data_IF_293142882417
#
_entry.id   IF_293142882417
#
_cell.length_a   1.000
_cell.length_b   1.000
_cell.length_c   1.000
_cell.angle_alpha   90.00
_cell.angle_beta   90.00
_cell.angle_gamma   90.00
#
_symmetry.space_group_name_H-M   'P 1'
#
loop_
_entity.id
_entity.type
_entity.pdbx_description
1 polymer ?
#
# COMPACT_ATOMS: atom_id res chain seq x y z
N UNK A 1 -22.13 -27.02 -1.23
CA UNK A 1 -23.10 -27.06 -0.80
C UNK A 1 -22.94 -25.48 -0.85
N UNK A 2 -24.11 -24.87 -1.05
CA UNK A 2 -23.76 -23.61 -0.78
C UNK A 2 -24.11 -23.10 0.78
N UNK A 3 -22.86 -21.96 1.71
CA UNK A 3 -23.33 -21.85 2.94
C UNK A 3 -24.00 -20.84 2.89
N UNK A 4 -25.28 -20.74 4.23
CA UNK A 4 -26.22 -19.94 4.20
C UNK A 4 -26.49 -18.56 4.91
N UNK A 5 -25.23 -18.48 5.37
CA UNK A 5 -24.27 -17.44 6.20
C UNK A 5 -24.85 -16.00 5.60
N UNK A 6 -25.60 -14.79 5.80
CA UNK A 6 -25.21 -13.95 5.09
C UNK A 6 -24.25 -12.87 5.45
N UNK A 7 -23.21 -12.44 4.74
CA UNK A 7 -22.03 -11.63 4.96
C UNK A 7 -22.00 -10.47 3.86
N UNK A 8 -21.55 -9.07 5.67
CA UNK A 8 -21.09 -7.89 5.03
C UNK A 8 -19.87 -7.36 5.05
N UNK A 9 -18.84 -6.80 4.03
CA UNK A 9 -18.23 -7.00 3.67
C UNK A 9 -17.98 -5.19 3.42
N UNK A 10 -17.94 -4.64 4.38
CA UNK A 10 -17.53 -3.01 4.30
C UNK A 10 -15.91 -2.46 3.76
N UNK A 11 -16.25 -1.39 2.33
CA UNK A 11 -15.39 -1.61 1.51
C UNK A 11 -15.37 -2.28 0.18
N UNK A 12 -15.52 -1.39 -1.04
CA UNK A 12 -14.53 -2.21 -2.46
C UNK A 12 -13.84 -1.77 -2.62
N UNK A 13 -12.46 -1.71 -1.50
CA UNK A 13 -10.50 -1.33 -2.12
C UNK A 13 -10.79 -3.19 -2.07
N UNK A 14 -9.69 -3.23 -2.96
CA UNK A 14 -8.49 -4.63 -2.97
C UNK A 14 -9.14 -5.70 -2.01
N UNK A 15 -8.67 -5.04 -0.77
CA UNK A 15 -9.47 -6.00 0.09
C UNK A 15 -10.95 -6.39 0.54
N UNK A 16 -11.82 -5.86 0.27
CA UNK A 16 -12.97 -6.06 0.05
C UNK A 16 -13.49 -7.14 -1.33
N UNK A 17 -12.79 -6.65 -2.56
CA UNK A 17 -13.10 -7.45 -3.69
C UNK A 17 -12.28 -8.45 -3.75
N UNK A 18 -11.39 -8.69 -3.26
CA UNK A 18 -10.35 -10.63 -2.65
C UNK A 18 -11.27 -11.20 -2.07
N UNK A 19 -11.97 -10.26 -0.60
CA UNK A 19 -12.37 -11.09 -0.15
C UNK A 19 -14.05 -11.81 -0.70
N UNK A 20 -14.66 -10.94 -1.16
CA UNK A 20 -16.07 -11.23 -2.03
C UNK A 20 -15.29 -12.29 -3.15
N UNK A 21 -14.64 -12.08 -4.08
CA UNK A 21 -13.99 -13.52 -5.09
C UNK A 21 -13.46 -14.43 -3.95
N UNK A 22 -13.19 -15.07 -2.62
CA UNK A 22 -12.70 -15.95 -1.72
C UNK A 22 -13.90 -16.57 -1.62
N UNK A 23 -14.67 -16.16 -0.88
CA UNK A 23 -15.94 -16.62 -0.55
C UNK A 23 -16.99 -17.10 -1.50
N UNK A 24 -16.80 -16.45 -3.00
CA UNK A 24 -17.59 -17.00 -3.72
C UNK A 24 -16.80 -18.72 -4.25
N UNK A 25 -15.53 -18.72 -4.52
CA UNK A 25 -15.06 -19.84 -4.66
C UNK A 25 -15.00 -21.01 -3.51
N UNK A 26 -15.07 -20.04 -1.78
CA UNK A 26 -15.82 -21.49 -0.75
C UNK A 26 -17.01 -21.92 -0.59
N UNK A 27 -17.83 -21.09 -1.57
CA UNK A 27 -19.46 -21.22 -2.05
C UNK A 27 -20.59 -20.42 -1.21
N UNK A 28 -19.32 -19.32 -0.40
CA UNK A 28 -20.99 -18.02 0.00
C UNK A 28 -21.51 -17.96 -1.56
N UNK A 29 -23.31 -17.64 -0.71
CA UNK A 29 -23.95 -16.74 -2.27
C UNK A 29 -24.42 -15.57 -1.62
N UNK A 30 -24.91 -15.61 -0.64
CA UNK A 30 -25.35 -14.26 0.30
C UNK A 30 -24.46 -13.49 1.10
N UNK A 31 -23.75 -12.16 0.36
CA UNK A 31 -22.89 -11.28 0.75
C UNK A 31 -23.42 -10.04 -0.01
N UNK A 32 -22.88 -8.76 0.51
CA UNK A 32 -22.95 -7.60 -0.10
C UNK A 32 -21.56 -6.95 0.79
N UNK A 33 -21.19 -5.95 -0.74
CA UNK A 33 -20.30 -5.19 -0.59
C UNK A 33 -21.07 -3.87 -0.49
N UNK A 34 -19.73 -2.97 0.42
CA UNK A 34 -21.04 -1.97 0.28
C UNK A 34 -20.01 -0.69 0.86
N UNK A 35 -20.04 0.33 -0.26
CA UNK A 35 -18.70 1.38 -0.68
C UNK A 35 -19.41 2.56 -0.74
N UNK A 36 -18.78 3.31 0.60
CA UNK A 36 -19.23 5.08 0.34
C UNK A 36 -18.76 5.80 -0.70
N UNK A 37 -17.54 5.65 -1.32
CA UNK A 37 -17.28 6.39 -2.79
C UNK A 37 -18.19 5.90 -3.66
N UNK A 38 -18.24 6.56 -5.17
CA UNK A 38 -18.97 6.31 -5.96
C UNK A 38 -18.35 5.29 -6.99
N UNK A 39 -17.35 4.79 -6.94
CA UNK A 39 -16.71 3.80 -7.56
C UNK A 39 -15.98 2.56 -6.80
N UNK A 40 -15.21 1.69 -7.46
CA UNK A 40 -14.75 0.16 -6.65
C UNK A 40 -12.95 0.27 -6.78
N UNK A 41 -12.17 0.04 -5.85
CA UNK A 41 -10.83 -0.28 -6.32
C UNK A 41 -10.28 0.68 -4.66
N UNK A 42 -10.60 1.69 -4.12
CA UNK A 42 -10.39 2.31 -3.15
C UNK A 42 -8.88 3.44 -3.52
N UNK A 43 -7.83 2.90 -3.01
CA UNK A 43 -6.64 3.98 -3.38
C UNK A 43 -6.15 3.16 -4.51
N UNK A 44 -6.85 2.44 -5.22
CA UNK A 44 -6.45 2.17 -6.80
C UNK A 44 -7.47 2.80 -7.42
N UNK A 45 -6.61 4.05 -7.28
CA UNK A 45 -7.51 4.99 -8.28
C UNK A 45 -7.19 5.85 -9.40
N UNK A 46 -7.75 5.57 -10.55
CA UNK A 46 -7.19 5.77 -12.07
C UNK A 46 -8.38 6.58 -12.50
N UNK A 47 -8.42 8.28 -12.44
CA UNK A 47 -9.57 8.83 -13.07
C UNK A 47 -8.99 9.16 -14.61
N UNK A 48 -9.86 9.37 -15.34
CA UNK A 48 -9.52 9.99 -16.54
C UNK A 48 -9.49 11.87 -16.86
N UNK A 49 -8.13 11.35 -17.76
CA UNK A 49 -8.18 13.41 -18.41
C UNK A 49 -8.02 12.88 -20.06
N UNK A 50 -8.40 13.81 -21.29
CA UNK A 50 -8.65 13.49 -22.45
C UNK A 50 -8.51 12.12 -22.52
N UNK A 51 -9.22 11.39 -22.15
CA UNK A 51 -9.87 9.92 -22.50
C UNK A 51 -8.33 9.00 -22.41
N UNK A 52 -7.39 9.28 -21.53
CA UNK A 52 -6.97 8.27 -21.08
C UNK A 52 -6.77 8.33 -19.31
N UNK A 53 -6.04 6.96 -18.80
CA UNK A 53 -6.62 7.19 -16.96
C UNK A 53 -5.14 7.64 -16.50
N UNK A 54 -5.12 8.19 -15.94
CA UNK A 54 -3.90 8.42 -14.69
C UNK A 54 -4.41 7.89 -13.03
N UNK A 55 -3.02 7.85 -12.99
CA UNK A 55 -2.49 6.85 -11.13
C UNK A 55 -2.69 8.19 -10.38
N UNK A 56 -3.90 8.10 -9.54
CA UNK A 56 -3.61 9.27 -7.82
C UNK A 56 -3.52 8.22 -7.09
N UNK A 57 -3.64 7.05 -7.01
CA UNK A 57 -2.99 6.17 -5.69
C UNK A 57 -1.73 5.14 -6.48
N UNK A 58 -2.17 3.69 -6.43
CA UNK A 58 -1.42 2.48 -6.86
C UNK A 58 -1.31 2.69 -8.63
N UNK A 59 -0.07 2.26 -8.46
CA UNK A 59 0.76 2.69 -10.20
C UNK A 59 1.36 1.06 -10.74
N UNK A 60 1.58 0.55 -10.20
CA UNK A 60 2.19 -0.75 -11.08
C UNK A 60 2.07 -2.27 -10.28
N UNK A 61 2.41 -3.02 -10.73
CA UNK A 61 2.75 -4.55 -10.37
C UNK A 61 4.05 -4.97 -11.07
N UNK A 62 4.74 -6.15 -10.19
CA UNK A 62 5.77 -6.92 -10.66
C UNK A 62 5.50 -8.48 -10.43
N UNK A 63 6.20 -9.53 -10.67
CA UNK A 63 6.49 -10.77 -10.69
C UNK A 63 6.18 -11.53 -9.28
N UNK A 64 6.22 -10.52 -8.16
CA UNK A 64 5.92 -11.13 -6.60
C UNK A 64 4.27 -10.72 -6.33
N UNK A 65 3.39 -10.20 -7.87
CA UNK A 65 2.02 -9.77 -7.35
C UNK A 65 0.94 -11.44 -7.75
N UNK A 66 1.04 -12.43 -6.93
CA UNK A 66 1.24 -13.75 -6.75
C UNK A 66 -0.94 -13.50 -6.46
N UNK A 67 -1.33 -12.35 -5.75
CA UNK A 67 -2.45 -12.81 -5.14
C UNK A 67 -3.89 -11.76 -6.23
N UNK A 68 -2.51 -10.46 -6.52
CA UNK A 68 -3.40 -9.48 -7.64
C UNK A 68 -3.44 -10.05 -9.16
N UNK A 69 -2.38 -10.93 -9.66
CA UNK A 69 -2.70 -11.75 -10.63
C UNK A 69 -4.22 -12.98 -10.52
N UNK A 70 -4.18 -13.20 -9.41
CA UNK A 70 -5.54 -14.20 -9.47
C UNK A 70 -6.79 -13.40 -9.85
N UNK A 71 -6.58 -11.59 -9.37
CA UNK A 71 -7.75 -10.85 -9.73
C UNK A 71 -7.98 -10.73 -11.19
N UNK A 72 -6.55 -10.44 -11.96
CA UNK A 72 -6.76 -10.37 -13.15
C UNK A 72 -7.07 -11.00 -13.81
N UNK A 73 -6.68 -12.63 -13.40
CA UNK A 73 -7.56 -13.86 -14.26
C UNK A 73 -8.77 -14.31 -13.69
N UNK A 74 -9.51 -13.79 -13.11
CA UNK A 74 -10.84 -13.59 -12.52
C UNK A 74 -11.16 -12.43 -13.44
N UNK A 75 -10.88 -11.35 -13.60
CA UNK A 75 -11.28 -10.05 -13.83
C UNK A 75 -11.22 -10.13 -15.15
N UNK A 76 -10.32 -10.73 -16.13
CA UNK A 76 -9.82 -11.09 -16.87
C UNK A 76 -9.04 -9.80 -18.02
N UNK A 77 -8.12 -9.57 -17.35
CA UNK A 77 -7.53 -7.96 -16.85
C UNK A 77 -6.25 -8.39 -17.45
N UNK A 78 -5.58 -7.49 -18.86
CA UNK A 78 -3.78 -7.77 -18.64
C UNK A 78 -3.06 -6.75 -18.11
N UNK A 79 -2.19 -6.91 -17.82
CA UNK A 79 -1.14 -5.70 -17.53
C UNK A 79 -0.29 -5.45 -19.06
N UNK A 80 -0.78 -4.27 -19.63
CA UNK A 80 -0.56 -4.08 -21.24
C UNK A 80 -0.10 -2.34 -21.33
N UNK A 81 0.13 -1.89 -19.73
CA UNK A 81 -0.07 -0.63 -20.31
C UNK A 81 1.61 0.28 -20.49
N UNK A 82 1.15 1.19 -20.19
CA UNK A 82 3.01 2.49 -20.39
C UNK A 82 4.07 1.68 -19.60
N UNK A 83 5.27 1.08 -20.20
CA UNK A 83 6.11 0.90 -19.99
C UNK A 83 6.71 2.21 -18.74
N UNK A 84 7.32 1.30 -17.58
CA UNK A 84 7.86 2.76 -16.43
C UNK A 84 9.58 2.76 -17.07
N UNK A 85 9.74 3.90 -17.12
CA UNK A 85 10.73 4.86 -16.97
C UNK A 85 11.30 5.38 -15.43
N UNK A 86 12.46 5.52 -15.21
CA UNK A 86 12.78 6.18 -14.30
C UNK A 86 14.10 7.05 -14.37
N UNK A 87 14.27 8.33 -14.32
CA UNK A 87 14.78 9.30 -13.94
C UNK A 87 15.50 9.79 -13.21
N UNK A 88 16.37 10.59 -12.51
CA UNK A 88 16.77 10.92 -11.18
C UNK A 88 17.31 11.96 -11.12
N UNK A 89 16.97 13.09 -10.35
CA UNK A 89 17.24 14.58 -10.04
C UNK A 89 17.56 14.89 -8.91
N UNK A 90 18.96 15.73 -9.01
CA UNK A 90 19.28 16.85 -7.46
C UNK A 90 17.51 17.33 -7.08
N UNK A 91 18.08 17.93 -5.79
CA UNK A 91 17.28 18.97 -5.58
C UNK A 91 16.72 20.36 -6.17
N UNK A 92 18.35 20.72 -6.75
CA UNK A 92 18.08 21.66 -7.88
C UNK A 92 17.65 21.08 -8.89
N UNK A 93 16.76 20.44 -9.56
CA UNK A 93 16.38 19.92 -10.44
C UNK A 93 17.18 19.37 -11.64
N UNK A 94 18.71 19.64 -11.16
CA UNK A 94 19.57 18.61 -12.43
C UNK A 94 19.39 17.13 -12.77
N UNK A 95 19.16 16.33 -13.77
CA UNK A 95 19.88 15.39 -13.85
C UNK A 95 20.71 14.67 -13.40
N UNK A 96 21.04 13.70 -12.63
CA UNK A 96 21.70 12.93 -12.38
C UNK A 96 21.35 11.17 -12.25
N UNK A 97 22.39 10.44 -12.21
CA UNK A 97 22.38 9.10 -11.98
C UNK A 97 23.51 8.52 -10.75
N UNK A 98 22.76 8.29 -9.79
CA UNK A 98 23.39 7.88 -8.47
C UNK A 98 23.93 6.44 -8.67
N UNK A 99 23.24 5.72 -9.71
CA UNK A 99 23.87 4.07 -9.52
C UNK A 99 24.43 3.83 -10.96
N UNK A 100 24.66 4.89 -11.94
CA UNK A 100 25.66 4.67 -12.93
C UNK A 100 27.23 4.88 -13.05
N UNK A 101 28.14 3.85 -12.51
CA UNK A 101 29.35 4.08 -12.78
C UNK A 101 30.12 4.65 -13.85
N UNK A 102 29.66 4.36 -15.25
CA UNK A 102 29.96 4.99 -16.53
C UNK A 102 30.10 6.27 -16.65
N UNK A 103 28.50 6.50 -15.97
CA UNK A 103 29.02 8.20 -15.81
C UNK A 103 29.72 8.94 -14.78
N UNK A 104 29.76 8.15 -14.09
CA UNK A 104 30.83 9.03 -12.57
C UNK A 104 31.21 7.34 -12.23
N UNK A 105 32.88 7.13 -12.42
CA UNK A 105 33.91 6.19 -11.68
C UNK A 105 33.91 6.29 -10.48
N UNK A 106 33.95 7.24 -10.17
CA UNK A 106 34.21 7.52 -8.52
C UNK A 106 32.94 6.79 -7.51
N UNK A 107 31.84 6.69 -8.05
CA UNK A 107 30.55 5.65 -7.65
C UNK A 107 31.50 4.11 -7.40
N UNK A 108 32.18 3.97 -8.12
CA UNK A 108 32.50 2.22 -8.26
C UNK A 108 32.77 1.32 -6.63
N UNK A 109 33.50 2.01 -5.91
CA UNK A 109 33.98 1.50 -4.52
C UNK A 109 32.56 1.39 -3.51
N UNK A 110 32.03 2.30 -3.63
CA UNK A 110 30.45 2.68 -3.14
C UNK A 110 29.67 1.52 -3.44
N UNK A 111 29.34 2.02 -5.16
CA UNK A 111 28.11 0.54 -5.39
C UNK A 111 29.05 -0.94 -5.36
N UNK A 112 29.91 -1.05 -5.07
CA UNK A 112 30.83 -2.44 -5.01
C UNK A 112 30.29 -3.09 -3.03
N UNK A 113 30.45 -1.81 -2.45
CA UNK A 113 30.29 -1.45 -1.14
C UNK A 113 28.30 -2.45 -0.80
N UNK A 114 27.62 -0.84 -1.24
CA UNK A 114 26.19 -1.49 -1.54
C UNK A 114 25.62 -2.63 -1.73
N UNK A 115 26.49 -2.78 -3.13
CA UNK A 115 26.26 -4.45 -3.91
C UNK A 115 26.54 -5.55 -2.72
N UNK A 116 27.48 -5.69 -1.62
CA UNK A 116 28.00 -6.24 -1.04
C UNK A 116 26.79 -6.72 0.11
N UNK A 117 26.41 -5.62 0.58
CA UNK A 117 25.36 -5.82 1.53
C UNK A 117 23.86 -5.82 1.54
N UNK A 118 23.32 -5.19 0.43
CA UNK A 118 22.51 -6.10 -0.20
C UNK A 118 22.01 -7.72 -0.67
N UNK A 119 23.62 -8.16 -0.99
CA UNK A 119 23.47 -9.61 -0.80
C UNK A 119 23.46 -10.07 0.38
N UNK A 120 24.48 -9.43 1.30
CA UNK A 120 24.31 -10.09 3.31
C UNK A 120 22.66 -9.80 3.15
N UNK A 121 22.13 -8.67 2.82
CA UNK A 121 20.61 -8.45 3.15
C UNK A 121 19.81 -9.50 3.05
N UNK A 122 19.74 -10.13 1.74
CA UNK A 122 19.03 -11.13 1.27
C UNK A 122 19.54 -12.12 1.82
N UNK A 123 20.77 -12.84 2.18
CA UNK A 123 21.59 -14.29 2.60
C UNK A 123 20.66 -13.75 3.92
N UNK A 124 20.41 -12.76 5.17
CA UNK A 124 20.31 -12.84 6.40
C UNK A 124 18.67 -13.35 6.17
N UNK A 125 17.78 -12.30 5.34
CA UNK A 125 16.62 -12.56 5.06
C UNK A 125 16.19 -14.39 4.86
N UNK A 126 16.56 -15.27 4.34
CA UNK A 126 16.83 -16.32 3.95
C UNK A 126 17.30 -17.53 4.83
N UNK A 127 17.87 -16.90 5.66
CA UNK A 127 18.47 -17.81 7.02
C UNK A 127 17.54 -17.09 8.61
N UNK A 128 18.55 -15.72 8.85
CA UNK A 128 18.33 -15.22 10.08
C UNK A 128 16.62 -14.67 10.55
N UNK A 129 16.20 -14.26 9.71
CA UNK A 129 14.81 -13.73 9.70
C UNK A 129 13.60 -14.34 8.92
N UNK A 130 13.85 -15.77 8.45
CA UNK A 130 13.18 -16.99 8.08
C UNK A 130 12.02 -16.78 8.08
N UNK A 131 10.76 -16.72 7.55
CA UNK A 131 9.50 -16.50 8.41
C UNK A 131 9.07 -15.48 8.19
N UNK A 132 9.58 -14.06 8.18
CA UNK A 132 9.37 -13.02 7.84
C UNK A 132 8.13 -12.28 6.76
N UNK A 133 8.15 -13.17 5.43
CA UNK A 133 7.81 -12.94 4.35
C UNK A 133 5.89 -13.26 4.72
N UNK A 134 6.00 -14.25 5.58
CA UNK A 134 4.48 -14.93 5.45
C UNK A 134 3.23 -14.39 5.87
N UNK A 135 1.62 -14.00 5.59
CA UNK A 135 0.80 -12.98 5.33
C UNK A 135 0.72 -13.11 6.73
N UNK A 136 0.58 -11.27 6.51
CA UNK A 136 0.06 -10.60 7.92
C UNK A 136 1.78 -10.93 8.97
N UNK A 137 1.67 -9.79 9.71
CA UNK A 137 2.41 -9.49 11.03
C UNK A 137 1.99 -10.36 11.78
N UNK A 138 1.41 -11.44 12.52
CA UNK A 138 0.97 -12.01 13.51
C UNK A 138 2.33 -12.90 13.79
N UNK A 139 2.84 -12.64 15.59
CA UNK A 139 3.46 -13.43 15.46
C UNK A 139 5.35 -13.24 15.65
N UNK A 140 5.06 -11.83 14.51
CA UNK A 140 6.63 -11.46 14.45
C UNK A 140 6.97 -10.78 15.94
N UNK A 141 6.23 -10.20 16.80
CA UNK A 141 6.53 -9.53 17.75
C UNK A 141 6.98 -10.89 19.61
N UNK A 142 6.44 -11.74 19.00
CA UNK A 142 6.44 -13.23 19.83
C UNK A 142 7.99 -14.17 19.51
N UNK A 143 8.35 -13.55 18.10
CA UNK A 143 9.29 -14.85 17.20
C UNK A 143 9.12 -15.71 16.91
N UNK A 144 7.62 -15.65 16.36
CA UNK A 144 6.80 -16.60 15.52
C UNK A 144 6.21 -16.37 14.40
N UNK A 145 5.65 -17.32 13.59
CA UNK A 145 5.21 -16.75 12.36
C UNK A 145 4.01 -18.31 12.09
N UNK A 146 2.82 -17.52 11.56
CA UNK A 146 1.62 -18.34 11.77
C UNK A 146 0.81 -17.67 10.61
N UNK A 147 0.97 -18.37 9.31
CA UNK A 147 0.46 -17.56 8.01
C UNK A 147 0.52 -18.91 6.95
N UNK A 148 0.57 -17.80 5.48
CA UNK A 148 0.77 -18.67 4.67
C UNK A 148 1.73 -18.09 3.30
N UNK A 149 2.59 -18.95 2.72
CA UNK A 149 3.47 -18.87 1.95
C UNK A 149 2.96 -18.02 1.00
N UNK A 150 3.92 -17.30 0.24
CA UNK A 150 2.90 -16.53 -0.70
C UNK A 150 3.22 -17.22 -2.21
N UNK A 151 4.37 -17.73 -2.30
CA UNK A 151 4.82 -18.73 -3.63
C UNK A 151 4.08 -19.52 -3.24
N UNK A 152 3.64 -20.38 -2.64
CA UNK A 152 3.03 -21.80 -2.04
C UNK A 152 1.70 -21.61 -2.20
N UNK A 153 1.21 -20.84 -1.78
CA UNK A 153 -0.36 -20.86 -0.75
C UNK A 153 -0.43 -21.39 0.48
N UNK A 154 0.62 -22.44 0.32
CA UNK A 154 0.55 -23.57 1.73
C UNK A 154 0.56 -22.96 3.26
N UNK A 155 -0.03 -23.16 3.93
CA UNK A 155 0.32 -22.65 6.06
C UNK A 155 1.23 -23.12 6.17
N UNK A 156 2.18 -22.36 6.69
CA UNK A 156 3.22 -22.67 7.09
C UNK A 156 3.64 -21.99 8.56
N UNK A 157 3.93 -22.67 9.71
CA UNK A 157 4.07 -22.26 10.97
C UNK A 157 5.37 -22.70 11.47
N UNK A 158 5.73 -21.79 12.33
CA UNK A 158 6.93 -22.16 13.07
C UNK A 158 7.90 -20.87 14.04
N UNK A 159 8.80 -21.19 14.71
CA UNK A 159 9.60 -20.47 15.40
C UNK A 159 10.99 -19.84 15.00
N UNK A 160 11.03 -18.56 15.19
CA UNK A 160 12.44 -17.75 14.90
C UNK A 160 12.32 -16.73 15.64
N UNK A 161 12.95 -16.69 17.06
CA UNK A 161 13.27 -15.42 18.19
C UNK A 161 13.59 -14.26 17.23
N UNK A 162 14.30 -14.46 16.59
CA UNK A 162 15.57 -13.46 15.44
C UNK A 162 14.10 -12.42 14.65
N UNK A 163 12.59 -12.75 15.14
CA UNK A 163 11.33 -11.88 13.85
C UNK A 163 11.84 -11.01 14.63
N UNK A 164 11.92 -11.21 15.91
CA UNK A 164 11.70 -9.80 17.22
C UNK A 164 12.55 -8.65 16.96
N UNK A 165 13.78 -8.48 15.77
CA UNK A 165 14.40 -7.87 15.31
C UNK A 165 13.56 -6.61 14.38
N UNK A 166 12.57 -7.57 14.00
CA UNK A 166 11.60 -6.59 12.62
C UNK A 166 10.78 -5.71 13.41
N UNK A 167 10.30 -5.78 14.71
CA UNK A 167 9.80 -4.62 15.82
C UNK A 167 10.52 -3.10 15.75
N UNK A 168 11.89 -3.21 15.47
CA UNK A 168 12.69 -1.89 15.24
C UNK A 168 12.37 -1.55 13.60
N UNK A 169 12.39 -0.22 14.12
CA UNK A 169 12.79 0.73 12.91
C UNK A 169 13.86 0.37 11.47
N UNK A 170 13.55 0.28 10.57
CA UNK A 170 14.16 -0.42 9.36
C UNK A 170 15.39 0.37 9.32
N UNK A 171 15.91 1.83 9.96
CA UNK A 171 17.38 2.08 10.09
C UNK A 171 18.18 1.47 11.10
N UNK A 172 17.86 0.83 12.01
CA UNK A 172 18.50 0.75 13.44
C UNK A 172 18.65 -1.15 13.22
N UNK A 173 17.20 -1.19 12.28
CA UNK A 173 17.85 -3.16 11.72
C UNK A 173 18.88 -3.12 10.66
N UNK A 174 18.59 -1.99 10.07
CA UNK A 174 20.33 -2.15 9.19
C UNK A 174 21.79 -1.59 9.78
N UNK A 175 21.21 -0.91 10.57
CA UNK A 175 22.72 -0.78 11.42
C UNK A 175 22.95 -2.02 12.24
N UNK A 176 22.23 -2.81 13.00
CA UNK A 176 22.26 -4.17 14.13
C UNK A 176 22.55 -5.14 13.13
N UNK A 177 22.45 -5.12 11.42
CA UNK A 177 22.41 -6.10 10.57
C UNK A 177 23.98 -5.88 10.07
N UNK A 178 24.46 -4.49 9.89
CA UNK A 178 25.61 -4.26 9.38
C UNK A 178 25.13 -4.24 7.34
N UNK A 179 24.54 -3.45 7.60
CA UNK A 179 23.85 -3.57 5.90
C UNK A 179 22.74 -1.99 5.47
N UNK A 180 23.79 -1.17 6.23
CA UNK A 180 23.00 0.62 5.93
C UNK A 180 22.94 1.00 4.49
N UNK A 181 23.92 0.47 3.98
CA UNK A 181 23.52 0.93 2.41
C UNK A 181 22.60 -0.27 1.46
N UNK A 182 22.13 -0.72 2.05
CA UNK A 182 21.03 -1.45 1.43
C UNK A 182 19.91 -0.64 1.21
N UNK A 183 19.53 0.50 2.10
CA UNK A 183 19.00 1.35 2.21
C UNK A 183 18.70 2.21 0.96
N UNK A 184 19.89 2.86 0.61
CA UNK A 184 19.83 3.08 -1.22
C UNK A 184 18.87 2.81 -1.83
N UNK A 185 18.70 1.17 -1.89
CA UNK A 185 17.93 0.37 -3.11
C UNK A 185 16.44 0.93 -2.37
N UNK A 186 15.98 0.81 -1.50
CA UNK A 186 14.73 0.69 -0.35
C UNK A 186 14.14 2.01 -0.39
N UNK A 187 14.72 3.15 -0.48
CA UNK A 187 14.60 4.55 -0.53
C UNK A 187 14.03 4.57 -1.49
N UNK A 188 13.90 4.47 -2.66
CA UNK A 188 13.23 5.01 -4.04
C UNK A 188 11.16 4.13 -3.87
N UNK A 189 11.36 2.79 -3.98
CA UNK A 189 10.23 2.25 -4.16
C UNK A 189 9.39 1.88 -2.58
N UNK A 190 10.40 2.92 -1.22
CA UNK A 190 9.37 3.01 -0.39
C UNK A 190 9.34 4.46 0.08
N UNK A 191 9.93 5.24 0.25
CA UNK A 191 9.59 6.39 1.10
C UNK A 191 9.18 7.68 -0.40
N UNK A 192 9.35 7.48 -1.38
CA UNK A 192 8.77 8.04 -2.46
C UNK A 192 7.43 7.48 -2.84
N UNK A 193 6.95 6.91 -2.43
CA UNK A 193 5.42 6.03 -2.43
C UNK A 193 4.57 5.65 -1.67
N UNK A 194 5.26 7.29 -0.43
CA UNK A 194 4.12 7.35 0.77
C UNK A 194 4.56 6.70 1.99
N UNK A 195 5.63 5.72 2.20
CA UNK A 195 5.50 4.54 3.26
C UNK A 195 6.35 5.22 4.38
N UNK A 196 6.53 6.27 4.49
CA UNK A 196 7.11 7.31 5.07
C UNK A 196 8.83 6.85 5.47
N UNK A 197 9.65 7.53 6.23
CA UNK A 197 10.87 7.30 6.53
C UNK A 197 11.72 6.00 7.01
N UNK A 198 12.66 5.68 6.93
CA UNK A 198 13.53 4.22 7.94
C UNK A 198 13.96 4.66 9.11
N UNK A 199 13.63 5.95 10.06
CA UNK A 199 13.87 6.06 11.43
C UNK A 199 12.39 6.38 11.83
N UNK A 200 11.49 6.02 11.66
CA UNK A 200 10.43 5.81 12.19
C UNK A 200 9.62 4.41 11.93
N UNK A 201 9.73 3.86 10.92
CA UNK A 201 9.04 2.69 10.15
C UNK A 201 9.43 1.41 10.78
N UNK A 202 9.02 0.36 11.41
CA UNK A 202 9.31 -0.89 11.89
C UNK A 202 9.77 -1.90 10.45
N UNK A 203 10.98 -2.40 10.57
CA UNK A 203 11.33 -3.35 9.71
C UNK A 203 10.09 -4.31 9.20
N UNK A 204 9.72 -4.57 9.06
CA UNK A 204 9.08 -5.68 9.30
C UNK A 204 8.12 -5.30 8.11
N UNK A 205 7.24 -4.00 8.10
CA UNK A 205 6.59 -3.28 7.30
C UNK A 205 7.64 -3.25 5.90
N UNK A 206 8.46 -2.37 6.15
CA UNK A 206 9.55 -2.12 4.68
C UNK A 206 9.94 -3.75 4.01
N UNK A 207 9.94 -4.29 5.10
CA UNK A 207 10.62 -5.85 4.19
C UNK A 207 9.32 -6.68 3.65
N UNK A 208 8.24 -6.31 4.64
CA UNK A 208 6.65 -7.27 4.48
C UNK A 208 6.39 -6.76 2.80
N UNK A 209 5.84 -5.40 1.99
CA UNK A 209 6.24 -5.19 0.97
C UNK A 209 7.25 -5.15 -0.07
N UNK A 210 8.64 -4.66 0.41
CA UNK A 210 9.97 -4.81 -0.35
C UNK A 210 10.80 -6.21 0.41
N UNK A 211 10.27 -7.19 0.17
CA UNK A 211 10.91 -8.67 0.52
C UNK A 211 12.06 -8.99 -0.75
N UNK A 212 13.10 -9.38 -0.83
CA UNK A 212 14.10 -8.84 -1.30
C UNK A 212 13.88 -9.33 -2.85
N UNK A 213 13.18 -10.50 -2.95
CA UNK A 213 12.83 -10.86 -4.42
C UNK A 213 12.14 -9.48 -5.31
N UNK A 214 11.18 -8.73 -4.47
CA UNK A 214 10.62 -7.60 -5.14
C UNK A 214 11.24 -6.53 -4.95
N UNK A 215 11.92 -6.09 -4.39
CA UNK A 215 13.23 -5.39 -4.48
C UNK A 215 14.17 -5.61 -5.55
N UNK A 216 14.74 -6.52 -5.63
CA UNK A 216 15.26 -6.67 -6.89
C UNK A 216 14.72 -6.18 -8.09
N UNK A 217 13.47 -6.93 -8.44
CA UNK A 217 12.38 -6.77 -9.52
C UNK A 217 12.39 -5.00 -9.83
N UNK A 218 12.30 -4.29 -8.69
CA UNK A 218 12.62 -2.81 -8.58
C UNK A 218 13.82 -2.10 -9.37
N UNK A 219 14.92 -2.89 -8.93
CA UNK A 219 16.34 -2.65 -9.18
C UNK A 219 16.30 -3.07 -10.73
N UNK A 220 15.84 -4.18 -10.80
CA UNK A 220 16.33 -4.70 -12.68
C UNK A 220 14.68 -3.75 -13.55
N UNK A 221 14.10 -3.29 -13.04
CA UNK A 221 13.14 -2.16 -13.77
C UNK A 221 12.01 -3.07 -14.13
N UNK A 222 11.76 -5.05 -13.65
CA UNK A 222 11.02 -5.46 -14.26
C UNK A 222 9.12 -5.67 -13.09
N UNK A 223 8.93 -4.34 -14.13
CA UNK A 223 7.53 -3.99 -13.53
C UNK A 223 6.62 -3.28 -14.68
N UNK A 224 5.11 -3.70 -14.35
CA UNK A 224 4.16 -3.46 -15.51
C UNK A 224 3.38 -2.41 -15.07
N UNK A 225 2.24 -2.00 -15.65
CA UNK A 225 1.01 -1.04 -15.61
C UNK A 225 0.06 -1.62 -16.09
N UNK A 226 -1.04 -1.29 -16.34
CA UNK A 226 -2.23 -1.60 -16.90
C UNK A 226 -2.79 -0.37 -17.70
N UNK A 227 -2.98 -0.53 -18.68
CA UNK A 227 -3.09 0.53 -19.60
C UNK A 227 -4.35 1.27 -19.23
N UNK A 228 -5.43 0.16 -18.65
CA UNK A 228 -6.72 1.41 -18.04
C UNK A 228 -6.84 1.30 -16.85
N UNK A 229 -4.96 1.71 -15.75
CA UNK A 229 -5.02 2.16 -14.91
C UNK A 229 -5.20 0.82 -14.13
N UNK A 230 -4.60 1.00 -12.74
CA UNK A 230 -4.91 0.08 -11.67
C UNK A 230 -5.85 -0.02 -11.38
N UNK A 231 -7.36 0.97 -11.35
CA UNK A 231 -8.73 0.62 -11.04
C UNK A 231 -9.06 -0.38 -12.08
N UNK A 232 -8.80 -0.19 -13.22
CA UNK A 232 -9.29 -1.47 -14.15
C UNK A 232 -9.71 -2.79 -13.40
N UNK A 233 -8.42 -3.68 -12.77
CA UNK A 233 -8.68 -4.62 -12.20
C UNK A 233 -9.82 -5.22 -11.63
N UNK A 234 -9.76 -3.94 -10.39
CA UNK A 234 -11.05 -4.02 -9.12
C UNK A 234 -12.74 -3.82 -10.25
N UNK A 235 -13.02 -2.84 -10.85
CA UNK A 235 -13.77 -2.77 -11.82
C UNK A 235 -14.59 -4.17 -12.74
N UNK A 236 -13.41 -4.44 -13.28
CA UNK A 236 -13.65 -5.89 -13.58
C UNK A 236 -13.93 -6.97 -13.09
N UNK A 237 -13.31 -7.24 -11.68
CA UNK A 237 -13.81 -7.98 -10.64
C UNK A 237 -15.21 -8.28 -10.05
N UNK A 238 -15.00 -6.69 -9.74
CA UNK A 238 -16.44 -6.12 -9.38
C UNK A 238 -17.87 -6.72 -10.30
N UNK A 239 -17.63 -6.12 -11.78
CA UNK A 239 -18.42 -6.70 -12.44
C UNK A 239 -18.65 -8.29 -12.92
N UNK A 240 -18.25 -9.00 -12.68
CA UNK A 240 -17.92 -10.40 -12.47
C UNK A 240 -18.45 -11.37 -11.26
N UNK A 241 -18.53 -10.42 -10.32
CA UNK A 241 -19.44 -10.94 -9.09
C UNK A 241 -20.64 -11.23 -9.34
N UNK A 242 -21.02 -12.22 -8.34
CA UNK A 242 -22.59 -12.58 -8.34
C UNK A 242 -23.52 -11.37 -7.69
N UNK A 243 -22.63 -10.57 -6.64
CA UNK A 243 -23.02 -9.49 -6.14
C UNK A 243 -21.95 -8.27 -6.41
N UNK A 244 -22.48 -7.67 -7.33
CA UNK A 244 -21.27 -6.17 -7.21
C UNK A 244 -21.20 -5.37 -6.08
N UNK A 245 -20.34 -4.66 -5.83
CA UNK A 245 -20.63 -3.50 -4.88
C UNK A 245 -21.61 -2.51 -4.79
N UNK A 246 -22.44 -2.71 -3.98
CA UNK A 246 -23.73 -0.99 -3.57
C UNK A 246 -22.38 0.13 -3.28
N UNK A 247 -22.60 0.94 -4.23
CA UNK A 247 -22.07 2.40 -4.14
C UNK A 247 -22.46 3.93 -3.38
N UNK A 248 -22.30 4.64 -2.60
CA UNK A 248 -22.74 5.87 -2.48
C UNK A 248 -23.55 5.49 -1.13
N UNK A 249 -23.10 3.85 -0.28
CA UNK A 249 -23.35 3.46 0.83
C UNK A 249 -23.17 4.40 2.10
N UNK A 250 -23.76 5.11 2.76
CA UNK A 250 -23.15 5.56 3.77
C UNK A 250 -23.64 5.19 4.83
N UNK A 251 -22.72 4.08 6.30
CA UNK A 251 -23.36 3.18 6.66
C UNK A 251 -23.49 4.39 8.27
N UNK A 252 -24.35 4.64 9.24
CA UNK A 252 -24.64 5.49 10.24
C UNK A 252 -24.02 4.73 11.34
N UNK A 253 -24.26 3.44 11.39
CA UNK A 253 -23.74 2.65 12.37
C UNK A 253 -24.30 1.20 12.01
N UNK A 254 -23.79 0.31 12.71
CA UNK A 254 -23.68 -1.01 13.18
C UNK A 254 -23.35 -1.12 14.84
N UNK A 255 -24.22 -2.23 14.97
CA UNK A 255 -24.65 -2.93 16.07
C UNK A 255 -24.47 -4.46 15.98
N UNK A 256 -23.61 -5.00 17.41
CA UNK A 256 -23.83 -6.59 16.73
C UNK A 256 -23.61 -7.26 18.23
N UNK A 257 -25.52 -7.34 17.82
CA UNK A 257 -25.85 -8.18 19.43
C UNK A 257 -26.77 -8.98 19.22
N UNK A 258 -27.10 -10.01 19.63
CA UNK A 258 -27.85 -11.55 19.86
C UNK A 258 -27.02 -12.64 18.83
N UNK A 259 -26.04 -12.87 18.73
CA UNK A 259 -25.37 -13.23 17.98
C UNK A 259 -25.69 -12.49 16.18
N UNK A 260 -25.83 -11.72 16.30
CA UNK A 260 -26.18 -10.72 14.86
C UNK A 260 -25.42 -9.57 14.04
N UNK A 261 -24.90 -8.88 13.02
CA UNK A 261 -24.80 -7.59 13.07
C UNK A 261 -25.64 -7.35 12.53
N UNK A 262 -26.24 -5.65 12.53
CA UNK A 262 -27.19 -4.87 11.84
C UNK A 262 -26.81 -3.67 11.45
N UNK A 263 -26.54 -3.32 10.39
CA UNK A 263 -25.72 -2.62 9.60
C UNK A 263 -27.10 -1.21 9.26
N UNK A 264 -26.89 -0.51 9.59
CA UNK A 264 -27.68 1.13 9.41
C UNK A 264 -26.84 1.68 8.37
N UNK A 265 -27.95 1.72 7.51
CA UNK A 265 -27.93 2.69 5.74
C UNK A 265 -29.16 3.76 5.57
N UNK A 266 -28.52 5.30 6.67
CA UNK A 266 -29.64 5.99 6.55
C UNK A 266 -30.81 5.18 7.62
N UNK A 267 -32.07 5.10 7.61
CA UNK A 267 -33.11 4.99 7.97
C UNK A 267 -33.45 3.25 8.44
N UNK A 268 -32.58 3.29 7.33
CA UNK A 268 -32.69 1.26 6.88
C UNK A 268 -31.70 0.65 7.78
N UNK A 269 -32.53 -0.72 7.67
CA UNK A 269 -31.63 -1.70 9.12
C UNK A 269 -31.47 -3.16 8.05
N UNK A 270 -30.32 -3.30 8.04
CA UNK A 270 -29.73 -4.50 7.41
C UNK A 270 -29.25 -5.75 8.23
N UNK A 271 -29.98 -6.62 8.41
CA UNK A 271 -29.00 -7.61 9.52
C UNK A 271 -27.78 -8.76 8.65
N UNK A 272 -27.51 -9.25 9.15
CA UNK A 272 -26.18 -10.00 8.27
C UNK A 272 -25.69 -11.26 9.89
N UNK A 273 -25.06 -12.69 9.49
CA UNK A 273 -24.38 -13.38 10.13
C UNK A 273 -23.33 -12.79 10.79
N UNK A 274 -22.52 -11.78 9.57
CA UNK A 274 -20.83 -11.60 9.74
C UNK A 274 -20.48 -10.56 8.80
N UNK A 275 -19.60 -9.45 10.13
CA UNK A 275 -18.81 -8.78 9.13
C UNK A 275 -17.71 -8.96 9.01
N UNK A 276 -17.38 -8.37 7.53
CA UNK A 276 -15.57 -8.44 7.32
C UNK A 276 -15.41 -6.92 6.95
N UNK A 277 -14.54 -6.02 7.57
CA UNK A 277 -14.57 -4.55 7.76
C UNK A 277 -12.93 -4.57 7.04
N UNK A 278 -12.89 -4.23 5.96
CA UNK A 278 -11.91 -3.70 4.90
C UNK A 278 -11.27 -2.03 4.91
N UNK A 279 -12.40 -1.36 5.54
CA UNK A 279 -12.53 0.00 5.78
C UNK A 279 -10.99 0.64 6.81
N UNK A 280 -10.59 1.50 6.88
CA UNK A 280 -9.83 2.24 7.82
C UNK A 280 -10.20 1.76 9.55
N UNK A 281 -9.58 1.17 9.79
CA UNK A 281 -9.97 0.85 11.64
C UNK A 281 -10.04 1.69 12.82
N UNK A 282 -9.20 3.07 12.40
CA UNK A 282 -8.75 4.00 13.72
C UNK A 282 -10.59 4.61 13.25
N UNK A 283 -11.33 4.46 12.25
CA UNK A 283 -12.52 5.10 12.08
C UNK A 283 -14.18 3.92 12.54
N UNK A 284 -13.71 2.82 12.94
CA UNK A 284 -14.62 2.18 12.91
C UNK A 284 -15.14 2.21 14.25
N UNK A 285 -14.91 3.14 15.79
CA UNK A 285 -15.28 3.42 16.91
C UNK A 285 -16.09 4.46 16.69
N UNK A 286 -16.03 5.01 15.46
CA UNK A 286 -16.80 6.37 15.61
C UNK A 286 -19.17 6.06 14.94
N UNK A 287 -18.55 4.63 14.38
CA UNK A 287 -19.95 4.10 13.69
C UNK A 287 -20.32 3.15 14.18
N UNK A 288 -19.63 2.00 14.98
CA UNK A 288 -19.60 0.53 15.40
C UNK A 288 -19.85 0.80 17.09
N UNK A 289 -20.71 -0.12 17.55
CA UNK A 289 -20.81 -0.29 18.96
C UNK A 289 -19.05 -0.89 19.40
N UNK A 290 -18.37 -0.15 19.27
CA UNK A 290 -17.04 -0.63 19.76
C UNK A 290 -16.61 -0.81 21.22
N UNK A 291 -16.30 -2.19 20.92
CA UNK A 291 -15.36 -2.91 22.44
C UNK A 291 -14.30 -1.71 22.90
N UNK A 292 -14.25 -1.41 24.04
CA UNK A 292 -12.98 -0.64 24.72
C UNK A 292 -11.47 -1.51 24.17
N UNK A 293 -11.27 -2.69 23.65
CA UNK A 293 -10.19 -3.36 23.19
C UNK A 293 -10.15 -2.75 21.77
N UNK A 294 -11.05 -2.75 21.29
CA UNK A 294 -11.40 -2.52 19.86
C UNK A 294 -10.85 -0.82 19.60
N UNK A 295 -11.47 0.04 20.74
CA UNK A 295 -11.05 1.40 20.79
C UNK A 295 -9.41 1.63 21.18
N UNK A 296 -9.41 1.08 22.09
CA UNK A 296 -7.90 0.75 22.22
C UNK A 296 -6.98 0.60 21.28
N UNK A 297 -6.80 -0.47 20.67
CA UNK A 297 -6.16 -0.87 19.86
C UNK A 297 -5.74 -0.27 18.35
N UNK A 298 -7.24 0.65 18.26
CA UNK A 298 -7.53 1.36 16.62
C UNK A 298 -6.96 2.66 17.05
N UNK A 299 -7.12 3.10 17.81
CA UNK A 299 -5.97 4.71 18.46
C UNK A 299 -4.82 4.56 18.36
N UNK A 300 -4.53 3.33 17.90
CA UNK A 300 -2.66 3.08 17.96
C UNK A 300 -2.31 3.12 16.52
N UNK A 301 -3.31 3.18 15.60
CA UNK A 301 -3.02 3.19 13.83
C UNK A 301 -2.86 4.76 13.90
N UNK A 302 -1.62 4.83 13.29
CA UNK A 302 -1.37 6.00 12.78
C UNK A 302 -1.14 5.83 10.95
N UNK A 303 -1.13 7.12 10.10
CA UNK A 303 -1.25 6.97 8.57
C UNK A 303 -0.42 8.28 7.92
N UNK A 304 0.26 7.77 7.01
CA UNK A 304 1.01 8.59 6.41
C UNK A 304 0.42 9.76 5.35
N UNK A 305 0.60 11.41 6.14
CA UNK A 305 -0.21 12.29 5.37
C UNK A 305 0.70 12.32 3.83
N UNK A 306 -0.01 11.69 2.59
CA UNK A 306 0.45 11.74 1.64
C UNK A 306 -0.62 12.41 0.19
N UNK A 307 0.03 13.28 -0.31
CA UNK A 307 -0.49 14.14 -1.11
C UNK A 307 -0.20 13.63 -2.55
N UNK A 308 -1.37 13.59 -3.67
CA UNK A 308 -0.70 13.43 -4.51
C UNK A 308 -1.75 14.63 -5.50
N UNK A 309 -0.98 15.69 -6.52
CA UNK A 309 -1.79 16.32 -7.20
C UNK A 309 -1.25 16.03 -8.86
N UNK A 310 -2.72 15.91 -10.05
CA UNK A 310 -2.50 15.94 -11.40
C UNK A 310 -2.20 17.27 -11.85
N UNK A 311 -1.16 17.42 -12.38
CA UNK A 311 -0.79 18.39 -12.99
C UNK A 311 -0.94 18.55 -14.66
N UNK A 312 -1.39 19.58 -15.47
CA UNK A 312 -1.41 19.96 -16.61
C UNK A 312 -0.18 20.97 -16.55
N UNK A 313 0.90 20.59 -17.99
CA UNK A 313 2.24 21.68 -18.24
C UNK A 313 1.57 22.80 -19.30
N UNK A 314 2.25 24.11 -18.85
CA UNK A 314 1.83 24.57 -20.01
C UNK A 314 2.68 24.50 -21.37
N UNK A 315 1.86 25.15 -22.42
CA UNK A 315 2.45 24.94 -23.99
C UNK A 315 3.55 25.15 -23.79
N UNK A 316 4.41 24.21 -24.62
CA UNK A 316 5.93 24.01 -24.65
C UNK A 316 6.45 23.76 -23.68
N UNK A 317 6.48 23.43 -22.20
CA UNK A 317 7.09 22.46 -21.48
C UNK A 317 7.40 21.11 -21.83
N UNK A 318 8.55 20.68 -22.06
CA UNK A 318 9.09 19.76 -22.55
C UNK A 318 9.78 19.15 -20.94
N UNK A 319 8.98 17.65 -20.68
CA UNK A 319 9.14 16.66 -19.39
C UNK A 319 9.90 14.96 -20.34
N UNK A 320 11.09 15.10 -20.37
CA UNK A 320 11.74 14.42 -20.92
C UNK A 320 11.64 12.62 -20.28
N UNK A 321 11.01 12.96 -18.58
CA UNK A 321 11.31 12.08 -17.99
C UNK A 321 9.58 11.11 -17.64
N UNK A 322 9.82 10.00 -17.98
CA UNK A 322 8.13 9.39 -17.40
C UNK A 322 8.20 9.16 -15.79
N UNK A 323 8.96 9.13 -15.23
CA UNK A 323 8.64 9.80 -13.49
C UNK A 323 10.49 10.01 -13.44
N UNK A 324 10.36 10.67 -13.01
CA UNK A 324 11.25 11.63 -12.01
C UNK A 324 11.86 11.81 -10.63
N UNK A 325 12.68 11.27 -10.10
CA UNK A 325 12.81 10.88 -8.42
C UNK A 325 13.95 11.76 -7.79
N UNK A 326 13.15 12.41 -6.76
CA UNK A 326 14.82 13.55 -6.05
C UNK A 326 14.84 12.73 -4.87
N UNK A 327 15.89 11.98 -4.67
CA UNK A 327 16.60 11.45 -3.81
C UNK A 327 16.84 12.36 -2.50
N UNK A 328 17.39 13.20 -3.15
CA UNK A 328 17.65 14.73 -1.60
C UNK A 328 16.67 14.79 -1.07
N UNK A 329 15.18 15.03 -1.74
CA UNK A 329 14.16 14.95 -0.92
C UNK A 329 13.70 14.00 -0.33
N UNK A 330 14.31 12.86 0.04
CA UNK A 330 13.28 11.77 0.90
C UNK A 330 14.33 11.40 2.14
N UNK A 331 13.65 12.39 2.53
CA UNK A 331 14.70 12.48 4.33
C UNK A 331 13.85 13.95 4.96
N UNK A 332 13.19 13.26 6.06
CA UNK A 332 12.55 14.43 7.24
C UNK A 332 12.81 16.07 6.94
N UNK A 333 14.04 15.92 6.94
CA UNK A 333 14.76 17.60 6.61
C UNK A 333 14.05 18.35 5.57
N UNK A 334 13.61 17.20 4.89
CA UNK A 334 13.02 17.96 3.38
C UNK A 334 11.11 17.74 3.07
N UNK A 335 10.96 17.14 4.31
CA UNK A 335 9.47 17.27 4.48
C UNK A 335 8.54 18.22 3.41
N UNK A 336 7.40 17.92 2.74
CA UNK A 336 6.79 18.58 2.11
C UNK A 336 7.44 19.28 0.73
N UNK A 337 8.29 18.93 0.20
CA UNK A 337 9.28 18.93 -1.31
C UNK A 337 8.84 17.95 -2.02
N UNK A 338 8.55 18.20 -3.51
CA UNK A 338 8.81 17.06 -4.44
C UNK A 338 9.78 15.69 -4.23
N UNK A 339 9.30 14.47 -3.93
CA UNK A 339 10.19 13.32 -3.72
C UNK A 339 9.67 12.37 -5.17
N UNK A 340 8.85 12.65 -6.30
CA UNK A 340 8.63 12.09 -7.06
C UNK A 340 7.88 12.91 -8.33
N UNK A 341 7.69 12.91 -9.63
CA UNK A 341 7.01 13.19 -10.16
C UNK A 341 6.45 11.88 -11.55
N UNK A 342 5.35 11.52 -12.25
CA UNK A 342 5.01 10.59 -12.39
C UNK A 342 4.45 10.99 -13.66
N UNK A 343 5.05 10.94 -14.89
CA UNK A 343 4.24 11.14 -16.37
C UNK A 343 3.85 9.92 -17.37
N UNK A 344 2.28 9.26 -16.52
CA UNK A 344 2.44 8.38 -17.09
C UNK A 344 2.27 8.08 -19.08
N UNK A 345 1.90 9.32 -19.89
CA UNK A 345 1.62 9.19 -20.99
C UNK A 345 2.76 10.16 -21.77
N UNK A 346 4.08 9.83 -21.79
CA UNK A 346 5.20 10.66 -21.83
C UNK A 346 5.10 11.42 -23.14
N UNK A 347 4.51 10.22 -24.30
CA UNK A 347 4.63 10.98 -25.46
C UNK A 347 3.48 11.88 -26.07
N UNK A 348 2.71 12.24 -24.94
CA UNK A 348 1.43 12.44 -25.66
C UNK A 348 1.11 13.93 -24.37
N UNK A 349 1.03 15.02 -25.25
CA UNK A 349 2.07 16.15 -24.82
C UNK A 349 0.92 17.16 -24.18
N UNK A 350 -0.75 16.75 -24.30
CA UNK A 350 -1.76 16.72 -23.22
C UNK A 350 -2.28 16.36 -22.09
N UNK A 351 -1.35 15.27 -21.82
CA UNK A 351 -1.76 13.90 -20.51
C UNK A 351 -0.85 14.53 -19.18
N UNK A 352 -1.37 14.51 -18.32
CA UNK A 352 -1.16 14.94 -16.51
C UNK A 352 -0.21 14.39 -16.49
N UNK A 353 0.45 15.12 -15.22
CA UNK A 353 1.96 14.62 -14.64
C UNK A 353 1.38 14.62 -13.16
N UNK A 354 1.41 13.30 -12.40
CA UNK A 354 1.20 13.20 -11.09
C UNK A 354 2.30 13.90 -10.42
N UNK A 355 2.13 14.25 -8.91
CA UNK A 355 3.17 14.61 -8.31
C UNK A 355 2.99 14.32 -7.06
N UNK A 356 3.54 13.41 -5.79
CA UNK A 356 3.90 13.47 -4.69
C UNK A 356 4.66 13.75 -3.87
N UNK A 357 3.67 14.08 -2.18
CA UNK A 357 4.43 14.65 -1.05
C UNK A 357 4.32 13.95 0.38
N UNK A 358 5.62 13.86 1.14
CA UNK A 358 5.04 13.63 2.47
C UNK A 358 4.65 15.14 3.41
N UNK A 359 3.42 15.02 4.37
CA UNK A 359 3.53 15.79 5.26
C UNK A 359 3.81 16.11 6.43
N UNK A 360 4.07 14.92 6.82
CA UNK A 360 3.93 14.46 8.41
C UNK A 360 5.68 13.55 8.64
N UNK A 361 5.37 13.62 9.69
CA UNK A 361 6.83 12.68 10.39
C UNK A 361 6.86 12.62 11.57
N UNK A 362 6.81 10.77 11.98
CA UNK A 362 6.70 10.35 13.73
C UNK A 362 5.37 11.12 14.09
N UNK A 363 4.00 10.88 13.53
CA UNK A 363 2.92 11.20 13.77
C UNK A 363 2.45 12.34 13.61
N UNK A 364 3.30 13.32 12.89
CA UNK A 364 3.21 14.57 13.21
C UNK A 364 3.23 15.49 11.79
N UNK A 365 2.10 15.70 11.82
CA UNK A 365 1.56 16.70 10.68
C UNK A 365 2.31 18.03 10.70
N UNK A 366 3.69 18.42 10.05
CA UNK A 366 4.79 19.23 10.07
C UNK A 366 4.63 20.33 9.01
N UNK A 367 3.82 19.62 8.05
CA UNK A 367 3.16 20.97 7.10
C UNK A 367 2.32 21.07 6.55
N UNK A 368 1.49 21.58 6.29
CA UNK A 368 0.26 21.89 5.98
C UNK A 368 0.04 21.57 4.16
N UNK A 369 -1.01 20.97 3.64
CA UNK A 369 -1.06 20.66 2.62
C UNK A 369 -0.79 21.84 1.64
N UNK A 370 -1.51 23.34 1.41
CA UNK A 370 -0.70 24.62 1.06
C UNK A 370 1.00 24.65 0.96
N UNK A 371 1.66 24.54 2.06
CA UNK A 371 2.68 24.70 2.00
C UNK A 371 3.10 23.83 1.10
N UNK A 372 2.71 22.37 1.34
CA UNK A 372 3.80 21.45 0.88
C UNK A 372 3.35 21.15 -1.03
N UNK A 373 2.01 21.86 -1.02
CA UNK A 373 2.11 22.27 -2.23
C UNK A 373 2.63 22.98 -3.36
N UNK A 374 2.93 24.22 -2.74
CA UNK A 374 3.71 25.43 -2.84
C UNK A 374 5.08 24.62 -3.05
N UNK A 375 5.42 24.25 -2.05
CA UNK A 375 6.90 23.80 -2.50
C UNK A 375 7.39 22.63 -3.40
N UNK A 376 6.53 21.75 -4.05
CA UNK A 376 6.28 20.88 -4.45
C UNK A 376 6.57 21.27 -5.99
N UNK A 377 5.08 22.37 -6.42
CA UNK A 377 5.66 23.13 -7.23
C UNK A 377 6.79 23.92 -8.08
N UNK A 378 6.93 24.54 -7.27
CA UNK A 378 8.74 24.91 -6.65
C UNK A 378 9.56 24.45 -7.25
N UNK A 379 10.01 23.20 -6.77
CA UNK A 379 10.94 21.61 -6.87
C UNK A 379 10.38 21.39 -8.39
N UNK A 380 9.17 21.48 -9.23
CA UNK A 380 8.58 20.74 -10.66
C UNK A 380 9.45 22.42 -11.20
N UNK A 381 9.52 23.56 -11.09
CA UNK A 381 10.28 24.16 -11.36
C UNK A 381 11.28 24.56 -11.92
N UNK A 382 12.23 24.18 -10.86
CA UNK A 382 13.85 23.90 -10.59
C UNK A 382 14.01 22.41 -11.66
N UNK A 383 12.99 21.80 -11.88
CA UNK A 383 13.09 20.11 -12.89
C UNK A 383 13.21 21.13 -14.25
N UNK A 384 12.57 21.92 -14.44
CA UNK A 384 12.31 22.61 -15.99
C UNK A 384 10.61 22.83 -16.17
N UNK A 385 9.46 22.05 -15.48
CA UNK A 385 8.30 22.07 -15.86
C UNK A 385 7.31 23.10 -14.68
N UNK A 386 6.68 24.02 -15.90
CA UNK A 386 5.98 24.83 -16.19
C UNK A 386 4.55 24.46 -15.64
N UNK A 387 4.32 24.16 -14.49
CA UNK A 387 2.76 23.92 -14.27
C UNK A 387 1.61 25.28 -15.16
N UNK A 388 0.51 24.55 -15.26
CA UNK A 388 -0.65 25.44 -16.07
C UNK A 388 -1.74 25.55 -14.78
N UNK A 389 -2.48 24.41 -14.16
CA UNK A 389 -3.00 24.11 -13.47
C UNK A 389 -3.07 23.26 -12.59
N UNK A 390 -3.52 22.53 -11.49
CA UNK A 390 -4.13 21.32 -11.17
C UNK A 390 -5.40 21.28 -11.34
N UNK A 391 -5.54 20.15 -11.94
CA UNK A 391 -7.03 19.20 -12.97
C UNK A 391 -7.49 18.11 -11.79
N UNK A 392 -6.54 17.58 -10.97
CA UNK A 392 -7.38 16.66 -9.73
C UNK A 392 -6.25 16.85 -8.73
N UNK A 393 -6.66 16.37 -7.70
CA UNK A 393 -6.16 16.29 -6.26
C UNK A 393 -6.56 15.20 -5.48
N UNK A 394 -5.32 14.39 -4.73
CA UNK A 394 -5.83 13.69 -3.12
C UNK A 394 -5.00 13.71 -2.39
N UNK A 395 -6.06 13.71 -1.09
CA UNK A 395 -5.09 13.75 -0.23
C UNK A 395 -5.15 12.65 0.78
N UNK A 396 -4.44 12.19 0.80
CA UNK A 396 -4.65 10.50 1.27
C UNK A 396 -3.85 10.13 2.73
N UNK A 397 -4.84 9.63 3.92
CA UNK A 397 -4.65 9.12 4.86
C UNK A 397 -3.87 7.59 4.22
N UNK A 398 -2.72 7.56 4.17
CA UNK A 398 -1.67 6.61 3.55
C UNK A 398 -1.12 6.02 4.15
N UNK A 399 -0.90 4.32 3.95
CA UNK A 399 -0.21 3.60 4.73
C UNK A 399 -0.28 3.49 5.87
N UNK A 400 -1.32 2.62 6.57
CA UNK A 400 -1.27 2.88 8.25
C UNK A 400 -0.88 1.65 8.66
N UNK A 401 -0.82 2.15 9.59
CA UNK A 401 0.64 1.53 10.78
C UNK A 401 0.61 1.43 12.19
N UNK A 402 1.79 0.79 12.86
CA UNK A 402 1.63 1.31 14.21
C UNK A 402 3.18 1.44 14.66
N UNK A 403 3.39 2.21 15.46
CA UNK A 403 4.92 2.41 15.81
C UNK A 403 5.75 1.64 16.54
N UNK A 404 6.95 1.34 16.66
CA UNK A 404 8.33 0.07 17.13
C UNK A 404 7.46 -0.12 18.70
N UNK A 405 7.20 0.75 19.36
CA UNK A 405 6.78 0.18 20.59
C UNK A 405 5.16 -0.42 20.35
N UNK A 406 4.46 -0.19 19.93
CA UNK A 406 3.12 -1.04 20.07
C UNK A 406 3.14 -1.83 19.26
N UNK A 407 4.12 -2.40 17.92
CA UNK A 407 4.41 -3.32 17.03
C UNK A 407 5.29 -4.37 18.43
N UNK A 408 5.94 -3.83 19.10
CA UNK A 408 6.93 -4.83 19.80
C UNK A 408 6.24 -5.57 20.76
N UNK A 409 4.81 -4.62 21.33
CA UNK A 409 3.98 -4.91 22.47
C UNK A 409 2.99 -5.89 22.31
N UNK A 410 2.74 -6.74 20.62
CA UNK A 410 2.01 -7.43 20.39
C UNK A 410 0.59 -6.52 19.59
N UNK A 411 0.80 -5.76 19.12
CA UNK A 411 -0.46 -5.17 18.30
C UNK A 411 -1.20 -6.13 17.46
N UNK A 412 -0.35 -6.85 16.52
CA UNK A 412 -1.47 -7.82 15.83
C UNK A 412 -1.22 -8.72 16.20
N UNK A 413 -0.75 -9.49 17.13
CA UNK A 413 -1.48 -10.89 18.03
C UNK A 413 -2.74 -10.74 18.89
N UNK A 414 -2.83 -9.34 19.10
CA UNK A 414 -3.79 -8.45 19.46
C UNK A 414 -5.50 -8.23 18.90
N UNK A 415 -5.37 -7.96 17.66
CA UNK A 415 -6.33 -7.82 17.11
C UNK A 415 -6.58 -9.24 16.12
N UNK A 416 -5.53 -9.96 15.84
CA UNK A 416 -5.82 -11.36 15.15
C UNK A 416 -6.41 -12.19 16.04
N UNK A 417 -6.52 -12.14 17.89
CA UNK A 417 -7.08 -12.53 18.45
C UNK A 417 -8.41 -12.12 18.41
N UNK A 418 -8.82 -11.05 17.73
CA UNK A 418 -10.43 -10.70 17.75
C UNK A 418 -11.04 -11.31 16.53
N UNK A 419 -10.14 -11.63 15.74
CA UNK A 419 -10.98 -11.80 14.78
C UNK A 419 -12.26 -12.86 14.62
N UNK A 420 -13.13 -12.64 14.67
CA UNK A 420 -14.41 -13.79 14.60
C UNK A 420 -15.51 -13.34 15.66
N UNK A 421 -14.74 -12.41 16.98
CA UNK A 421 -15.37 -11.97 17.91
C UNK A 421 -16.40 -10.73 17.52
N UNK A 422 -17.49 -11.29 18.44
CA UNK A 422 -18.81 -10.60 17.82
C UNK A 422 -18.87 -10.15 16.63
N UNK A 423 -18.41 -11.62 15.72
CA UNK A 423 -18.75 -12.18 14.59
C UNK A 423 -18.37 -10.92 13.60
N UNK A 424 -17.34 -10.87 13.47
CA UNK A 424 -16.40 -9.30 13.08
C UNK A 424 -15.25 -9.83 12.65
N UNK A 425 -14.79 -9.61 11.41
CA UNK A 425 -12.84 -9.86 11.01
C UNK A 425 -12.96 -8.42 10.41
N UNK A 426 -11.63 -8.37 10.77
CA UNK A 426 -10.61 -7.20 10.22
C UNK A 426 -9.92 -7.73 9.16
N UNK A 427 -9.92 -6.85 8.03
CA UNK A 427 -8.88 -6.91 7.07
C UNK A 427 -8.29 -5.81 6.47
N UNK A 428 -8.20 -5.27 5.46
CA UNK A 428 -7.33 -4.44 4.88
C UNK A 428 -5.91 -4.22 4.74
N UNK A 429 -5.49 -2.65 4.49
CA UNK A 429 -3.80 -2.51 4.65
C UNK A 429 -3.47 -2.62 5.53
N UNK A 430 -3.98 -2.41 7.10
CA UNK A 430 -3.09 -2.48 8.19
C UNK A 430 -2.87 -3.61 8.33
N UNK A 431 -3.63 -4.74 8.17
CA UNK A 431 -3.13 -6.30 8.70
C UNK A 431 -2.30 -6.67 8.14
N UNK A 432 -1.61 -5.97 6.82
CA UNK A 432 -0.75 -6.75 6.42
C UNK A 432 0.36 -5.62 5.96
N UNK A 433 0.15 -5.18 4.44
CA UNK A 433 1.07 -4.22 3.98
C UNK A 433 0.08 -3.13 3.22
N UNK A 434 0.26 -2.05 3.07
CA UNK A 434 -0.76 -1.13 2.24
C UNK A 434 -0.53 -0.84 0.81
N UNK A 435 0.11 -2.15 0.33
CA UNK A 435 0.04 -2.54 -1.15
C UNK A 435 -1.06 -3.42 -1.66
N UNK A 436 -0.94 -3.55 -2.92
CA UNK A 436 -2.29 -4.19 -3.71
C UNK A 436 -2.15 -5.65 -3.42
N UNK A 437 -0.65 -6.14 -3.93
CA UNK A 437 -0.51 -7.46 -3.22
C UNK A 437 -0.58 -7.81 -1.61
N UNK A 438 -0.45 -7.40 -0.87
CA UNK A 438 -0.41 -7.82 0.12
C UNK A 438 -1.82 -7.53 0.91
N UNK A 439 -2.89 -6.49 0.84
CA UNK A 439 -3.70 -6.50 0.94
C UNK A 439 -4.45 -7.31 0.11
N UNK A 440 -4.47 -7.88 -1.06
CA UNK A 440 -5.39 -8.95 -1.52
C UNK A 440 -4.97 -10.43 -0.84
N UNK A 441 -4.00 -10.53 -0.63
CA UNK A 441 -3.26 -11.91 -0.24
C UNK A 441 -3.77 -11.61 1.13
N UNK A 442 -3.55 -11.16 2.22
CA UNK A 442 -4.10 -11.07 3.59
C UNK A 442 -5.92 -11.46 3.33
N UNK A 443 -6.74 -10.72 2.57
CA UNK A 443 -8.29 -11.06 2.83
C UNK A 443 -8.40 -12.60 2.05
N UNK A 444 -7.76 -12.96 0.79
CA UNK A 444 -7.94 -14.49 0.62
C UNK A 444 -7.22 -15.29 1.87
N UNK A 445 -6.40 -15.14 2.42
CA UNK A 445 -6.13 -15.91 3.78
C UNK A 445 -7.37 -16.02 4.92
N UNK A 446 -7.50 -14.49 5.52
CA UNK A 446 -8.58 -14.60 6.32
C UNK A 446 -10.38 -15.33 6.13
N UNK A 447 -10.75 -15.43 4.77
CA UNK A 447 -11.55 -16.05 3.85
C UNK A 447 -11.06 -17.41 4.18
N UNK A 448 -9.73 -18.16 3.82
CA UNK A 448 -9.46 -19.18 3.98
C UNK A 448 -9.08 -19.62 5.65
N UNK A 449 -9.38 -19.30 6.18
CA UNK A 449 -9.32 -19.22 8.11
C UNK A 449 -10.16 -19.29 8.43
N UNK A 450 -11.48 -18.59 8.09
CA UNK A 450 -12.47 -18.42 8.61
C UNK A 450 -14.10 -18.68 8.01
N UNK A 451 -13.75 -18.84 6.75
CA UNK A 451 -15.00 -19.00 6.23
C UNK A 451 -14.55 -20.28 4.83
#
# INVERSE_FOLDING_TARGET
MAKNEKICIIGAGPAGLSAAVHLEKNGYTDYSILEKEDHVGGKCHSPYHDGKRFEMGAIMGCPTYYAVHELELFGGVDHNGPKLERAYRKMNGKPYDPFNPKKNPLLIPHLLKMKSQVKKLGTLLATKYKGYQYTGHKGISEGKYDGYDPVTGKHVVGENPNLKDLCMNFKDFCKLNKVELAQEIWIGPYTAFGYGFFDEIPAAYVLKYLDFATAMYFVNKDLWTWKDGTQSIYEAVNEKLQHPARLNVNITKVTRENGKVQVYIGDKMEEYDKIIVTAPLQYLPSYFDATEQEKALFAKIDYERYDVTAITCKKGTYYPDMSGYLFDNMVPERLGHLMVFYHRWKDEPNQVLTTYVLRNYKGKELKTYEEAKKMAWDDMKLCGIDIDKCVYERKWYYFPHVFEKDYADGWYEKVESMQGQLNTYYAGEIMSFGDMEETVQYSKDLVARFF
#
